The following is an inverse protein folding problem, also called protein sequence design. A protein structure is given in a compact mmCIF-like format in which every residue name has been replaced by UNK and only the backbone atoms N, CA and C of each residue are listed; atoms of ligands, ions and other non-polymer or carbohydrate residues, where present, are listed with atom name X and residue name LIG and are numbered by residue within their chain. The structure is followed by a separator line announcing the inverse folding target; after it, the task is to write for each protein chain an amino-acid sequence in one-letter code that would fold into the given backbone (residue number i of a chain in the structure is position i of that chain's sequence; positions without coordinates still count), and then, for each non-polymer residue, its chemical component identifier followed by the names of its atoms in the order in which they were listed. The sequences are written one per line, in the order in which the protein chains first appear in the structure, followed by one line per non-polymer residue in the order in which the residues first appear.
data_IF_946109546871
#
_entry.id   IF_946109546871
#
_cell.length_a   1.000
_cell.length_b   1.000
_cell.length_c   1.000
_cell.angle_alpha   90.00
_cell.angle_beta   90.00
_cell.angle_gamma   90.00
#
_symmetry.space_group_name_H-M   'P 1'
#
loop_
_entity.id
_entity.type
_entity.pdbx_description
1 polymer ?
#
# COMPACT_ATOMS: atom_id res chain seq x y z
N UNK A 1 -5.02 -18.85 1.06
CA UNK A 1 -5.06 -18.40 -0.80
C UNK A 1 -6.47 -19.22 -1.10
N UNK A 2 -7.44 -18.26 -1.04
CA UNK A 2 -8.48 -18.46 -1.62
C UNK A 2 -8.60 -17.94 -2.99
N UNK A 3 -8.58 -18.77 -3.79
CA UNK A 3 -8.56 -18.97 -5.13
C UNK A 3 -10.33 -18.57 -5.30
N UNK A 4 -10.86 -18.50 -4.69
CA UNK A 4 -12.63 -18.43 -4.68
C UNK A 4 -12.96 -16.94 -4.06
N UNK A 5 -13.58 -16.22 -4.92
CA UNK A 5 -13.36 -15.02 -5.49
C UNK A 5 -13.79 -14.43 -6.91
N UNK A 6 -13.47 -15.81 -7.99
CA UNK A 6 -13.44 -15.17 -9.19
C UNK A 6 -14.88 -15.54 -9.54
N UNK A 7 -15.64 -16.27 -8.75
CA UNK A 7 -17.18 -16.59 -9.14
C UNK A 7 -18.40 -15.24 -9.05
N UNK A 8 -18.34 -13.95 -9.27
CA UNK A 8 -18.52 -13.11 -9.48
C UNK A 8 -20.02 -13.53 -10.59
N UNK A 9 -20.91 -14.59 -9.95
CA UNK A 9 -21.97 -15.01 -10.94
C UNK A 9 -21.98 -13.50 -12.11
N UNK A 10 -22.52 -14.01 -13.39
CA UNK A 10 -23.37 -13.34 -14.15
C UNK A 10 -24.39 -12.37 -13.58
N UNK A 11 -24.67 -12.62 -12.37
CA UNK A 11 -26.38 -11.92 -11.72
C UNK A 11 -25.61 -10.70 -11.06
N UNK A 12 -24.15 -10.45 -10.45
CA UNK A 12 -24.27 -8.83 -9.98
C UNK A 12 -22.62 -8.40 -10.90
N UNK A 13 -23.07 -7.33 -11.65
CA UNK A 13 -20.99 -6.85 -12.26
C UNK A 13 -20.73 -5.68 -11.38
N UNK A 14 -19.62 -6.17 -11.12
CA UNK A 14 -18.36 -5.28 -10.29
C UNK A 14 -18.81 -4.23 -10.74
N UNK A 15 -18.79 -2.84 -9.42
CA UNK A 15 -19.06 -1.31 -9.62
C UNK A 15 -20.35 -1.08 -10.42
N UNK A 16 -20.98 -2.09 -10.31
CA UNK A 16 -22.53 -1.53 -11.23
C UNK A 16 -23.35 -0.71 -9.94
N UNK A 17 -23.77 1.20 -10.95
CA UNK A 17 -23.98 2.01 -10.03
C UNK A 17 -23.09 2.72 -9.49
N UNK A 18 -21.89 2.47 -9.35
CA UNK A 18 -20.67 3.65 -8.84
C UNK A 18 -20.82 4.77 -9.79
N UNK A 19 -20.73 5.65 -9.21
CA UNK A 19 -20.49 6.84 -10.40
C UNK A 19 -19.33 6.67 -11.26
N UNK A 20 -19.62 7.73 -12.54
CA UNK A 20 -19.03 7.65 -13.52
C UNK A 20 -17.00 8.25 -12.87
N UNK A 21 -17.51 9.18 -12.50
CA UNK A 21 -15.78 9.40 -11.61
C UNK A 21 -15.28 8.90 -10.85
N UNK A 22 -15.88 7.41 -10.13
CA UNK A 22 -14.92 6.83 -9.17
C UNK A 22 -15.17 5.72 -9.67
N UNK A 23 -15.77 4.92 -11.06
CA UNK A 23 -15.11 4.36 -11.84
C UNK A 23 -13.81 4.73 -12.54
N UNK A 24 -14.02 5.85 -13.38
CA UNK A 24 -12.52 6.07 -13.59
C UNK A 24 -11.26 6.17 -12.63
N UNK A 25 -11.37 6.44 -11.55
CA UNK A 25 -10.64 6.87 -10.32
C UNK A 25 -10.47 5.36 -10.14
N UNK A 26 -11.41 3.89 -9.54
CA UNK A 26 -10.91 2.83 -9.66
C UNK A 26 -9.99 2.08 -10.97
N UNK A 27 -10.19 2.53 -12.23
CA UNK A 27 -9.67 2.01 -13.50
C UNK A 27 -7.95 2.58 -12.86
N UNK A 28 -7.57 3.82 -12.95
CA UNK A 28 -6.25 4.50 -12.27
C UNK A 28 -5.58 3.15 -11.44
N UNK A 29 -6.52 3.37 -10.44
CA UNK A 29 -5.92 2.43 -8.62
C UNK A 29 -5.84 1.15 -9.22
N UNK A 30 -6.65 0.32 -10.00
CA UNK A 30 -6.02 -0.92 -10.39
C UNK A 30 -5.37 -1.06 -12.00
N UNK A 31 -5.13 0.40 -12.55
CA UNK A 31 -3.60 0.12 -13.75
C UNK A 31 -2.97 0.31 -12.51
N UNK A 32 -2.53 0.70 -11.27
CA UNK A 32 -0.99 0.82 -10.57
C UNK A 32 -0.97 -0.19 -10.09
N UNK A 33 -2.09 -1.56 -9.43
CA UNK A 33 -1.77 -2.59 -8.86
C UNK A 33 -1.64 -3.36 -9.82
N UNK A 34 -2.28 -3.37 -11.20
CA UNK A 34 -1.95 -4.18 -12.45
C UNK A 34 -0.73 -4.51 -13.09
N UNK A 35 0.11 -3.18 -13.00
CA UNK A 35 1.26 -3.22 -13.69
C UNK A 35 2.56 -2.99 -12.48
N UNK A 36 3.90 -2.73 -13.14
CA UNK A 36 4.83 -2.52 -12.20
C UNK A 36 6.24 -2.38 -13.50
N UNK A 37 6.82 -1.21 -12.92
CA UNK A 37 8.30 -0.88 -13.52
C UNK A 37 9.06 -2.41 -12.88
N UNK A 38 10.15 -2.86 -14.18
CA UNK A 38 11.01 -3.60 -13.92
C UNK A 38 11.84 -3.33 -13.99
N UNK A 39 13.35 -4.07 -13.72
CA UNK A 39 14.74 -3.50 -13.10
C UNK A 39 15.56 -2.60 -14.37
N UNK A 40 14.76 -2.84 -15.77
CA UNK A 40 15.32 -1.94 -17.06
C UNK A 40 14.15 -0.82 -16.79
N UNK A 41 13.21 -0.38 -16.49
CA UNK A 41 12.43 0.20 -15.85
C UNK A 41 11.17 0.20 -17.14
N UNK A 42 11.19 -1.11 -17.78
CA UNK A 42 10.07 -0.92 -18.49
C UNK A 42 8.99 -1.24 -17.79
N UNK A 43 7.27 -1.35 -18.17
CA UNK A 43 6.07 -1.35 -18.02
C UNK A 43 5.56 -2.84 -17.84
N UNK A 44 6.02 -3.90 -16.94
CA UNK A 44 5.40 -5.21 -17.00
C UNK A 44 3.62 -5.13 -16.52
N UNK A 45 3.16 -6.13 -16.63
CA UNK A 45 2.46 -7.21 -15.57
C UNK A 45 2.40 -7.39 -14.29
N UNK A 46 2.26 -7.23 -13.54
CA UNK A 46 2.79 -8.34 -12.13
C UNK A 46 2.33 -10.12 -12.37
N UNK A 47 3.25 -10.55 -11.88
CA UNK A 47 3.16 -11.56 -11.69
C UNK A 47 2.38 -12.53 -10.87
N UNK A 48 2.38 -11.74 -9.64
CA UNK A 48 2.31 -12.31 -8.48
C UNK A 48 0.79 -12.67 -8.23
N UNK A 49 -0.19 -11.89 -8.99
CA UNK A 49 -1.95 -12.31 -8.75
C UNK A 49 -2.67 -11.78 -9.75
N UNK A 50 -3.47 -12.67 -10.25
CA UNK A 50 -4.55 -12.63 -11.45
C UNK A 50 -5.51 -11.69 -10.67
N UNK A 51 -6.02 -11.05 -9.56
CA UNK A 51 -7.05 -10.66 -8.72
C UNK A 51 -7.09 -9.43 -9.62
N UNK A 52 -6.08 -8.32 -9.54
CA UNK A 52 -5.99 -6.70 -10.02
C UNK A 52 -6.16 -6.90 -11.74
N UNK A 53 -5.53 -7.99 -12.68
CA UNK A 53 -6.06 -8.27 -14.09
C UNK A 53 -7.99 -8.80 -14.09
N UNK A 54 -8.46 -9.47 -13.80
CA UNK A 54 -9.45 -9.57 -13.27
C UNK A 54 -10.18 -8.99 -12.96
N UNK A 55 -9.98 -7.97 -12.14
CA UNK A 55 -10.70 -6.33 -11.51
C UNK A 55 -10.75 -5.48 -12.54
N UNK A 56 -9.35 -5.30 -13.10
CA UNK A 56 -9.34 -4.39 -14.08
C UNK A 56 -10.50 -4.46 -15.56
N UNK A 57 -10.51 -6.05 -16.00
CA UNK A 57 -11.24 -6.03 -16.99
C UNK A 57 -12.57 -6.17 -16.42
N UNK A 58 -13.23 -6.67 -15.69
CA UNK A 58 -14.52 -6.25 -14.83
C UNK A 58 -14.56 -4.50 -14.79
N UNK A 59 -13.60 -3.48 -14.85
CA UNK A 59 -13.85 -2.26 -14.98
C UNK A 59 -14.51 -1.57 -16.05
N UNK A 60 -13.41 -2.20 -17.11
CA UNK A 60 -12.83 -1.84 -18.74
C UNK A 60 -14.56 -2.23 -19.18
N UNK A 61 -15.04 -3.59 -18.55
CA UNK A 61 -16.54 -4.26 -19.20
C UNK A 61 -17.30 -3.32 -18.60
N UNK A 62 -17.48 -2.72 -17.18
CA UNK A 62 -18.56 -1.80 -16.96
C UNK A 62 -18.88 -0.39 -17.66
N UNK A 63 -17.09 0.36 -17.69
CA UNK A 63 -17.40 1.34 -18.62
C UNK A 63 -17.77 1.13 -19.88
N UNK A 64 -17.65 0.17 -20.77
CA UNK A 64 -17.60 -0.09 -22.33
C UNK A 64 -19.72 0.07 -22.25
N UNK A 65 -20.41 -0.68 -21.20
CA UNK A 65 -21.76 -0.53 -21.14
C UNK A 65 -22.29 1.21 -20.90
N UNK A 66 -21.50 2.05 -20.46
CA UNK A 66 -21.94 3.22 -20.34
C UNK A 66 -22.01 4.28 -21.59
N UNK A 67 -23.26 5.03 -21.88
CA UNK A 67 -23.18 5.92 -22.67
C UNK A 67 -21.69 6.70 -23.04
N UNK A 68 -21.21 6.69 -24.35
CA UNK A 68 -20.06 7.02 -24.74
C UNK A 68 -18.73 5.93 -24.60
N UNK A 69 -19.22 4.86 -23.67
CA UNK A 69 -18.05 3.78 -23.85
C UNK A 69 -17.16 4.47 -23.16
N UNK A 70 -15.70 3.20 -23.36
CA UNK A 70 -14.56 3.88 -22.52
C UNK A 70 -13.84 4.80 -23.47
N UNK A 71 -14.46 5.23 -24.38
CA UNK A 71 -13.56 6.92 -25.16
C UNK A 71 -14.10 8.31 -24.34
N UNK A 72 -16.04 7.81 -23.24
CA UNK A 72 -15.90 9.12 -22.77
C UNK A 72 -14.99 9.20 -21.61
N UNK A 73 -14.91 7.79 -20.98
CA UNK A 73 -14.01 8.02 -19.53
C UNK A 73 -12.60 8.69 -19.66
N UNK A 74 -12.15 7.97 -20.85
CA UNK A 74 -10.21 8.97 -20.95
C UNK A 74 -10.89 9.92 -21.62
N UNK A 75 -11.34 11.23 -22.19
CA UNK A 75 -11.75 12.36 -23.04
C UNK A 75 -12.14 13.32 -21.26
N UNK A 76 -13.03 12.39 -20.62
CA UNK A 76 -14.05 13.49 -19.43
C UNK A 76 -12.52 13.28 -18.04
N UNK A 77 -12.17 11.69 -17.95
CA UNK A 77 -11.28 11.74 -16.30
C UNK A 77 -9.85 11.01 -17.60
N UNK A 78 -8.52 11.93 -17.70
CA UNK A 78 -7.67 11.66 -17.71
C UNK A 78 -6.65 10.98 -16.72
N UNK A 79 -5.92 10.58 -17.06
CA UNK A 79 -5.39 9.30 -16.00
C UNK A 79 -4.35 10.37 -15.04
N UNK A 80 -4.54 10.10 -13.67
CA UNK A 80 -3.54 10.69 -13.25
C UNK A 80 -2.33 10.99 -13.57
N UNK A 81 -1.49 12.15 -12.54
CA UNK A 81 -0.18 12.30 -13.38
C UNK A 81 0.20 11.11 -12.47
N UNK A 82 0.33 10.48 -11.54
CA UNK A 82 1.32 9.54 -10.90
C UNK A 82 1.12 7.58 -11.83
N UNK A 83 -0.58 7.95 -12.50
CA UNK A 83 -0.67 6.72 -13.12
C UNK A 83 0.71 6.94 -14.72
N UNK A 84 0.60 8.27 -14.76
CA UNK A 84 1.21 8.79 -16.21
C UNK A 84 2.68 8.90 -15.76
N UNK A 85 2.98 8.79 -14.90
CA UNK A 85 4.81 8.45 -14.20
C UNK A 85 4.90 7.46 -14.31
N UNK A 86 4.46 6.68 -14.14
CA UNK A 86 4.54 5.01 -13.53
C UNK A 86 4.43 4.65 -15.48
N UNK A 87 3.73 4.83 -16.29
CA UNK A 87 3.28 4.26 -17.46
C UNK A 87 4.49 5.42 -18.27
N UNK A 88 5.40 6.23 -18.12
CA UNK A 88 6.25 6.76 -18.51
C UNK A 88 7.56 7.49 -17.53
N UNK A 89 8.63 6.55 -17.26
CA UNK A 89 9.25 6.84 -15.64
C UNK A 89 10.25 7.75 -16.54
N UNK A 90 10.73 8.64 -15.77
CA UNK A 90 11.94 9.32 -16.53
C UNK A 90 13.45 8.73 -16.27
N UNK A 91 13.95 9.26 -16.98
CA UNK A 91 15.23 8.73 -16.76
C UNK A 91 16.06 8.44 -15.96
N UNK A 92 16.15 9.33 -15.34
CA UNK A 92 16.38 9.59 -13.37
C UNK A 92 16.04 8.15 -12.43
N UNK A 93 14.56 7.88 -13.09
CA UNK A 93 14.05 6.66 -11.93
C UNK A 93 14.66 5.47 -12.80
N UNK A 94 14.79 5.70 -13.94
CA UNK A 94 14.99 4.04 -14.56
C UNK A 94 17.00 4.40 -14.39
N UNK A 95 17.73 5.16 -13.67
CA UNK A 95 19.02 5.00 -13.73
C UNK A 95 19.09 4.46 -12.18
N UNK A 96 18.33 5.37 -11.32
CA UNK A 96 18.05 4.58 -10.07
C UNK A 96 17.25 3.31 -9.87
N UNK A 97 16.51 2.63 -10.79
CA UNK A 97 16.37 1.58 -10.58
C UNK A 97 17.06 0.44 -10.72
N UNK A 98 18.02 0.70 -11.90
CA UNK A 98 19.13 -0.26 -12.35
C UNK A 98 20.50 -0.10 -11.18
N UNK A 99 20.48 1.15 -10.62
CA UNK A 99 21.58 1.01 -9.36
C UNK A 99 21.04 0.54 -8.40
N UNK A 100 19.62 -0.08 -7.62
CA UNK A 100 19.54 -0.82 -7.03
C UNK A 100 19.25 -2.37 -7.38
N UNK A 101 18.96 -2.53 -8.55
CA UNK A 101 19.08 -3.60 -9.43
C UNK A 101 20.38 -4.24 -9.21
N UNK A 102 21.57 -3.85 -9.54
CA UNK A 102 22.74 -4.50 -9.25
C UNK A 102 23.10 -4.47 -8.10
N UNK A 103 22.80 -3.52 -7.35
CA UNK A 103 22.61 -4.27 -5.49
C UNK A 103 21.65 -5.56 -5.44
N UNK A 104 21.04 -5.73 -5.80
CA UNK A 104 20.38 -6.75 -5.62
C UNK A 104 21.04 -8.40 -5.87
N UNK A 105 21.44 -8.90 -5.47
CA UNK A 105 22.40 -10.37 -5.46
C UNK A 105 20.74 -11.52 -5.98
N UNK A 106 20.94 -11.12 -7.00
CA UNK A 106 19.87 -12.69 -7.76
C UNK A 106 18.98 -12.88 -7.24
N UNK A 107 18.60 -12.96 -5.93
CA UNK A 107 17.31 -12.99 -5.14
C UNK A 107 16.84 -12.43 -4.00
N UNK A 108 15.57 -11.60 -4.48
CA UNK A 108 14.71 -10.73 -3.42
C UNK A 108 14.09 -11.23 -2.48
N UNK A 109 13.59 -12.70 -2.29
CA UNK A 109 13.14 -13.39 -1.40
C UNK A 109 13.04 -12.90 -0.20
N UNK A 110 12.06 -12.84 1.14
CA UNK A 110 13.09 -12.68 2.22
C UNK A 110 13.49 -11.72 2.70
N UNK A 111 13.24 -10.33 2.06
CA UNK A 111 14.19 -9.03 2.01
C UNK A 111 13.09 -7.66 2.12
N UNK A 112 13.21 -6.94 3.00
CA UNK A 112 12.42 -6.12 3.01
C UNK A 112 13.09 -4.69 3.11
N UNK A 113 12.40 -3.79 1.92
CA UNK A 113 13.10 -2.47 1.29
C UNK A 113 12.48 -1.07 2.11
N UNK A 114 13.60 -0.17 2.76
CA UNK A 114 12.69 1.00 3.20
C UNK A 114 13.57 2.53 1.98
N UNK A 115 12.63 3.31 1.76
CA UNK A 115 13.22 4.46 0.61
C UNK A 115 12.66 5.23 1.79
N UNK A 116 13.59 6.22 1.40
CA UNK A 116 13.62 7.90 1.82
C UNK A 116 14.51 8.64 1.41
N UNK A 117 14.87 9.97 2.12
CA UNK A 117 15.76 10.90 2.02
C UNK A 117 17.16 10.02 2.24
N UNK A 118 18.18 10.58 2.08
CA UNK A 118 19.49 9.71 2.53
C UNK A 118 19.50 9.69 3.55
N UNK A 119 19.56 11.00 4.32
CA UNK A 119 19.74 11.34 5.89
C UNK A 119 19.16 10.07 6.58
N UNK A 120 17.94 10.08 6.50
CA UNK A 120 16.99 8.87 7.36
C UNK A 120 17.41 7.72 6.91
N UNK A 121 17.95 7.13 5.86
CA UNK A 121 18.11 5.68 5.47
C UNK A 121 19.68 5.64 5.75
N UNK A 122 20.37 6.65 5.55
CA UNK A 122 22.12 6.36 6.30
C UNK A 122 22.10 6.21 7.85
N UNK A 123 21.55 7.39 8.47
CA UNK A 123 20.66 7.14 9.81
C UNK A 123 20.09 5.49 10.30
N UNK A 124 19.47 5.20 9.38
CA UNK A 124 18.53 4.01 9.80
C UNK A 124 19.94 2.71 9.72
N UNK A 125 20.48 3.06 8.61
CA UNK A 125 21.73 1.66 8.42
C UNK A 125 22.82 1.60 9.40
N UNK A 126 23.32 2.76 9.68
CA UNK A 126 24.77 2.93 10.08
C UNK A 126 24.82 2.97 12.03
N UNK A 127 23.50 3.42 12.04
CA UNK A 127 23.08 3.82 13.65
C UNK A 127 21.65 2.99 14.55
N UNK A 128 20.95 2.27 13.21
CA UNK A 128 19.66 1.49 13.61
C UNK A 128 18.80 2.53 13.66
N UNK A 129 19.19 4.05 13.24
CA UNK A 129 18.09 4.87 14.05
C UNK A 129 16.58 4.59 13.12
N UNK A 130 15.55 4.23 14.36
CA UNK A 130 14.00 3.93 13.79
C UNK A 130 13.56 5.44 14.23
N UNK A 131 12.73 5.73 13.78
CA UNK A 131 11.07 6.70 13.76
C UNK A 131 9.84 6.21 13.81
N UNK A 132 8.94 5.75 14.64
CA UNK A 132 7.59 4.84 14.24
C UNK A 132 6.86 6.19 14.67
N UNK A 133 6.22 6.27 13.21
CA UNK A 133 5.46 7.18 13.31
C UNK A 133 3.70 6.63 13.49
N UNK A 134 2.90 7.54 13.89
CA UNK A 134 1.56 8.01 14.48
C UNK A 134 0.92 7.63 13.35
N UNK A 135 0.02 6.42 13.03
CA UNK A 135 -0.90 6.04 11.88
C UNK A 135 -1.79 7.51 11.45
N UNK A 136 -2.36 8.05 12.25
CA UNK A 136 -2.80 9.35 12.62
C UNK A 136 -2.17 10.44 11.42
N UNK A 137 -0.59 10.31 11.83
CA UNK A 137 0.10 11.72 10.50
C UNK A 137 -0.40 11.44 9.07
N UNK A 138 -0.45 10.41 8.79
CA UNK A 138 -0.44 9.87 7.48
C UNK A 138 -1.88 10.36 6.82
N UNK A 139 -2.76 10.73 7.05
CA UNK A 139 -3.71 11.32 6.66
C UNK A 139 -3.68 12.64 6.37
N UNK A 140 -2.53 13.48 7.16
CA UNK A 140 -1.84 14.99 6.90
C UNK A 140 -0.72 15.13 6.46
N UNK A 141 -0.28 13.85 5.22
CA UNK A 141 0.89 13.80 4.49
C UNK A 141 0.35 14.75 3.16
N UNK A 142 1.55 15.68 2.35
CA UNK A 142 1.51 15.96 1.74
C UNK A 142 1.70 15.11 0.38
N UNK A 143 2.62 13.97 0.56
CA UNK A 143 2.39 13.42 -0.28
C UNK A 143 1.41 11.96 -0.54
N UNK A 144 0.60 12.50 -1.40
CA UNK A 144 -0.19 11.52 -2.26
C UNK A 144 -0.31 10.22 -1.94
N UNK A 145 1.26 9.42 -2.57
CA UNK A 145 1.28 8.00 -2.57
C UNK A 145 1.44 7.85 -1.32
N UNK A 146 1.11 8.38 0.26
CA UNK A 146 1.60 7.77 1.05
C UNK A 146 0.25 8.61 2.33
N UNK A 147 -0.85 9.89 1.31
CA UNK A 147 -1.45 9.78 1.90
C UNK A 147 -2.78 9.00 2.94
N UNK A 148 -2.74 8.63 3.49
CA UNK A 148 -3.85 7.66 3.60
C UNK A 148 -4.79 7.67 5.65
N UNK A 149 -5.96 7.62 5.27
CA UNK A 149 -6.88 7.28 6.95
C UNK A 149 -6.38 5.66 7.49
N UNK A 150 -5.30 5.86 7.69
CA UNK A 150 -4.37 4.31 8.16
C UNK A 150 -5.13 4.01 9.47
N UNK A 151 -6.19 4.83 9.98
CA UNK A 151 -7.10 4.57 11.15
C UNK A 151 -8.21 3.77 10.71
N UNK A 152 -9.30 4.12 9.70
CA UNK A 152 -10.17 4.27 9.20
C UNK A 152 -10.32 3.74 7.81
N UNK A 153 -11.22 2.73 7.43
CA UNK A 153 -11.30 1.91 6.68
C UNK A 153 -12.67 1.71 6.08
N UNK A 154 -13.12 3.09 5.49
CA UNK A 154 -14.51 2.77 4.39
C UNK A 154 -15.07 2.12 3.57
N UNK A 155 -15.82 0.97 3.23
CA UNK A 155 -16.51 0.31 2.46
C UNK A 155 -17.74 1.08 2.15
N UNK A 156 -18.23 0.51 1.01
CA UNK A 156 -18.98 1.42 0.11
C UNK A 156 -19.87 0.06 -0.87
N UNK A 157 -20.97 0.22 -0.39
CA UNK A 157 -22.17 -1.06 -0.91
C UNK A 157 -23.22 -0.48 -2.30
N UNK A 158 -22.99 -0.41 -3.51
CA UNK A 158 -23.72 0.02 -4.09
C UNK A 158 -25.22 -1.24 -4.52
N UNK A 159 -26.16 -0.33 -4.19
CA UNK A 159 -27.42 -1.20 -4.16
C UNK A 159 -27.83 -1.24 -5.72
N UNK A 160 -28.48 -2.45 -6.16
CA UNK A 160 -28.67 -3.39 -7.45
C UNK A 160 -30.19 -2.28 -7.49
N UNK A 161 -30.81 -2.27 -8.45
CA UNK A 161 -32.17 -1.20 -8.70
C UNK A 161 -33.58 -2.26 -8.07
N UNK A 162 -33.08 -3.58 -7.85
CA UNK A 162 -33.75 -4.44 -6.98
C UNK A 162 -34.02 -3.88 -5.44
N UNK A 163 -32.79 -4.04 -5.41
CA UNK A 163 -32.52 -3.65 -4.05
C UNK A 163 -33.11 -1.99 -3.75
N UNK A 164 -32.97 -1.37 -4.34
CA UNK A 164 -32.93 0.41 -4.29
C UNK A 164 -34.47 0.66 -4.36
N UNK A 165 -35.32 -0.07 -5.04
CA UNK A 165 -36.97 -0.38 -5.40
C UNK A 165 -37.27 -1.07 -3.44
N UNK A 166 -36.63 -2.17 -2.72
CA UNK A 166 -36.94 -2.35 -1.65
C UNK A 166 -36.19 -1.21 -0.60
N UNK A 167 -35.37 -0.17 -0.37
CA UNK A 167 -34.58 0.42 0.05
C UNK A 167 -35.07 1.99 0.74
N UNK A 168 -36.06 2.51 0.67
CA UNK A 168 -37.01 3.87 -0.35
C UNK A 168 -35.96 4.53 -0.96
N UNK A 169 -35.44 4.20 -2.06
CA UNK A 169 -34.50 4.65 -3.03
C UNK A 169 -33.41 5.01 -2.51
N UNK A 170 -32.41 4.70 -1.35
CA UNK A 170 -31.16 4.61 -0.98
C UNK A 170 -30.63 4.16 -1.95
N UNK A 171 -29.09 4.72 -2.22
CA UNK A 171 -28.47 4.14 -3.81
C UNK A 171 -26.95 3.39 -3.04
N UNK A 172 -26.69 3.81 -1.86
CA UNK A 172 -25.76 2.72 -1.55
C UNK A 172 -25.81 2.80 -0.09
N UNK A 173 -24.56 1.77 0.55
CA UNK A 173 -24.89 1.87 2.26
C UNK A 173 -23.03 2.14 1.98
N UNK A 174 -22.60 3.05 3.52
CA UNK A 174 -21.59 2.44 4.06
C UNK A 174 -21.42 2.80 5.08
N UNK A 175 -20.01 2.03 5.65
CA UNK A 175 -19.53 1.93 6.73
C UNK A 175 -18.30 1.73 6.98
N UNK A 176 -17.92 2.07 8.04
CA UNK A 176 -16.22 2.49 8.33
C UNK A 176 -15.80 1.36 9.78
N UNK A 177 -14.73 0.70 9.64
CA UNK A 177 -14.28 0.20 10.36
C UNK A 177 -12.81 1.15 10.88
N UNK A 178 -13.15 1.50 12.16
CA UNK A 178 -12.07 1.95 12.77
C UNK A 178 -11.36 1.20 14.39
N UNK A 179 -9.94 1.54 14.17
CA UNK A 179 -9.02 1.78 15.38
C UNK A 179 -8.55 2.48 15.89
N UNK A 180 -8.71 2.50 17.58
CA UNK A 180 -7.21 3.11 18.01
C UNK A 180 -5.97 3.81 17.23
N UNK A 181 -5.41 4.84 17.68
CA UNK A 181 -4.29 5.21 17.19
C UNK A 181 -2.88 4.26 17.78
N UNK A 182 -2.37 4.04 16.74
CA UNK A 182 -0.72 3.09 16.65
C UNK A 182 0.19 3.53 16.10
N UNK A 183 1.39 3.14 16.27
CA UNK A 183 2.55 3.58 15.57
C UNK A 183 2.92 2.60 14.94
N UNK A 184 3.29 2.88 13.65
CA UNK A 184 3.49 2.21 12.55
C UNK A 184 5.17 2.39 11.83
N UNK A 185 6.23 1.33 11.62
CA UNK A 185 7.54 1.38 11.12
C UNK A 185 7.13 0.52 9.90
N UNK A 186 6.98 1.45 8.61
CA UNK A 186 6.88 0.77 7.34
C UNK A 186 7.70 0.60 6.53
N UNK A 187 8.05 -0.87 6.00
CA UNK A 187 9.00 -1.47 5.09
C UNK A 187 8.09 -1.87 3.77
N UNK A 188 8.57 -2.15 2.80
CA UNK A 188 7.88 -2.85 1.26
C UNK A 188 8.54 -4.75 1.62
N UNK A 189 8.12 -5.83 1.73
CA UNK A 189 8.40 -6.71 0.49
C UNK A 189 8.79 -7.42 0.06
N UNK A 190 8.74 -6.30 -1.23
CA UNK A 190 9.24 -6.53 -2.83
C UNK A 190 9.57 -4.94 -3.28
N UNK A 191 10.42 -5.33 -4.18
CA UNK A 191 10.93 -4.33 -4.75
C UNK A 191 10.23 -3.97 -5.64
N UNK A 192 9.27 -2.59 -5.89
CA UNK A 192 8.20 -1.90 -7.16
C UNK A 192 9.45 -0.31 -7.28
N UNK A 193 10.28 -0.49 -8.59
CA UNK A 193 10.71 0.89 -9.39
C UNK A 193 10.24 2.03 -9.06
N UNK A 194 8.65 2.10 -8.63
CA UNK A 194 7.88 3.30 -9.11
C UNK A 194 7.87 3.96 -7.78
N UNK A 195 8.15 3.28 -6.54
CA UNK A 195 8.33 3.81 -4.95
C UNK A 195 9.36 5.10 -5.15
N UNK A 196 10.38 4.85 -6.10
CA UNK A 196 11.41 5.67 -6.18
C UNK A 196 11.08 7.45 -6.64
N UNK A 197 10.02 7.23 -7.78
CA UNK A 197 9.86 8.69 -8.00
C UNK A 197 8.65 8.65 -6.98
N UNK A 198 7.58 7.95 -6.66
CA UNK A 198 6.21 8.25 -5.51
C UNK A 198 6.62 9.18 -4.61
N UNK A 199 8.05 8.23 -3.72
CA UNK A 199 8.58 8.93 -2.44
C UNK A 199 9.71 9.59 -2.68
N UNK A 200 9.56 10.39 -3.46
CA UNK A 200 11.26 11.25 -3.96
C UNK A 200 12.16 10.54 -3.19
N UNK A 201 12.93 9.27 -3.65
CA UNK A 201 13.38 8.55 -2.77
C UNK A 201 15.17 9.09 -3.25
N UNK A 202 15.96 9.05 -2.32
CA UNK A 202 17.52 9.75 -2.81
C UNK A 202 18.41 8.19 -2.10
N UNK A 203 17.39 7.59 -1.43
CA UNK A 203 18.23 6.10 -0.64
C UNK A 203 17.40 5.33 -0.03
N UNK A 204 17.75 3.87 -0.89
CA UNK A 204 17.00 3.06 -0.21
C UNK A 204 18.07 1.74 1.37
N UNK A 205 17.20 1.25 2.03
CA UNK A 205 18.18 0.10 2.85
C UNK A 205 17.90 -0.91 2.14
N UNK A 206 18.13 -2.16 2.18
CA UNK A 206 17.78 -3.42 2.45
C UNK A 206 17.80 -4.17 3.39
N UNK A 207 17.22 -4.70 3.80
CA UNK A 207 17.41 -5.65 4.73
C UNK A 207 17.19 -7.16 4.31
N UNK A 208 18.49 -7.90 4.37
CA UNK A 208 18.68 -9.35 4.17
C UNK A 208 18.10 -9.78 5.17
N UNK A 209 18.22 -9.84 6.50
CA UNK A 209 18.04 -10.72 7.57
C UNK A 209 16.53 -10.04 8.61
N UNK A 210 15.50 -10.29 7.71
CA UNK A 210 14.26 -9.41 8.41
C UNK A 210 14.06 -10.23 9.87
N UNK A 211 14.53 -11.35 9.94
CA UNK A 211 13.78 -11.64 11.45
C UNK A 211 15.50 -11.20 12.38
N UNK A 212 16.46 -11.01 12.17
CA UNK A 212 17.05 -10.38 13.11
C UNK A 212 17.12 -9.01 12.97
N UNK A 213 16.64 -8.20 12.25
CA UNK A 213 16.27 -6.94 11.81
C UNK A 213 14.47 -6.68 13.31
N UNK A 214 13.89 -7.45 13.38
CA UNK A 214 12.97 -7.96 14.27
C UNK A 214 13.39 -8.17 15.50
N UNK A 215 14.21 -9.08 15.83
CA UNK A 215 14.93 -9.37 17.05
C UNK A 215 15.44 -8.27 17.61
N UNK A 216 16.07 -7.48 17.28
CA UNK A 216 16.87 -6.08 17.46
C UNK A 216 16.21 -5.48 17.79
N UNK A 217 14.70 -5.02 17.12
CA UNK A 217 13.48 -4.40 17.07
C UNK A 217 12.85 -4.27 18.45
N UNK A 218 12.24 -5.41 18.28
CA UNK A 218 12.02 -6.45 20.30
C UNK A 218 12.76 -6.07 21.33
N UNK A 219 13.77 -6.43 20.71
CA UNK A 219 14.72 -5.44 22.14
C UNK A 219 14.93 -4.63 22.42
N UNK A 220 15.19 -3.26 22.01
CA UNK A 220 14.89 -2.03 22.06
C UNK A 220 13.58 -1.79 22.04
N UNK A 221 12.32 -2.01 21.81
CA UNK A 221 10.86 -1.46 22.20
C UNK A 221 10.99 -2.28 23.30
N UNK A 222 10.98 -3.17 24.33
CA UNK A 222 10.41 -4.00 25.21
C UNK A 222 10.93 -2.38 26.66
N UNK A 223 11.34 -1.68 26.52
CA UNK A 223 12.07 -0.58 27.35
C UNK A 223 10.62 0.61 27.28
N UNK A 224 9.97 0.22 25.89
CA UNK A 224 9.03 1.29 25.92
C UNK A 224 7.32 0.51 26.31
N UNK A 225 7.57 -1.11 26.55
CA UNK A 225 6.44 -1.62 26.66
C UNK A 225 5.73 -1.84 28.24
N UNK A 226 4.54 -1.38 28.58
CA UNK A 226 4.45 -1.63 29.68
C UNK A 226 3.50 -3.36 29.40
N UNK A 227 3.33 -4.00 30.50
CA UNK A 227 3.23 -5.66 30.31
C UNK A 227 1.93 -5.79 29.15
N UNK A 228 1.49 -4.96 28.37
CA UNK A 228 0.25 -5.02 27.48
C UNK A 228 1.04 -4.37 26.39
N UNK A 229 1.84 -4.07 25.75
CA UNK A 229 1.93 -3.54 24.69
C UNK A 229 2.62 -4.56 24.38
N UNK A 230 2.30 -4.77 23.00
CA UNK A 230 3.21 -6.10 21.88
C UNK A 230 3.58 -5.58 20.58
N UNK A 231 4.75 -5.51 20.69
CA UNK A 231 5.30 -5.33 18.89
C UNK A 231 4.64 -6.58 18.25
N UNK A 232 4.23 -6.23 16.84
CA UNK A 232 3.38 -6.98 16.18
C UNK A 232 3.97 -6.67 14.54
N UNK A 233 4.15 -7.91 13.99
CA UNK A 233 4.90 -7.23 12.44
C UNK A 233 3.77 -8.31 11.50
N UNK A 234 3.95 -7.62 10.08
CA UNK A 234 3.00 -8.62 9.03
C UNK A 234 3.20 -7.93 7.94
N UNK A 235 2.85 -8.43 6.69
CA UNK A 235 2.43 -7.95 5.49
C UNK A 235 1.00 -7.27 5.81
N UNK A 236 1.07 -6.28 4.67
CA UNK A 236 -0.53 -5.77 4.79
C UNK A 236 -1.12 -6.36 4.18
N UNK A 237 -2.71 -6.67 4.47
CA UNK A 237 -3.71 -6.89 3.57
C UNK A 237 -4.71 -5.77 3.20
N UNK A 238 -4.54 -5.28 1.70
CA UNK A 238 -5.10 -4.87 0.85
C UNK A 238 -6.95 -5.10 0.61
N UNK A 239 -7.55 -4.43 1.01
CA UNK A 239 -8.59 -4.42 1.00
C UNK A 239 -9.75 -3.41 -0.02
N UNK A 240 -10.62 -4.05 -0.83
CA UNK A 240 -10.98 -3.49 -1.83
C UNK A 240 -12.60 -2.95 -1.08
N UNK A 241 -12.58 -1.42 -0.85
CA UNK A 241 -13.46 -1.18 -0.49
C UNK A 241 -15.22 -1.23 -0.85
N UNK A 242 -15.15 -1.89 -2.42
CA UNK A 242 -16.66 -2.11 -3.43
C UNK A 242 -16.41 -3.99 -3.15
N UNK A 243 -16.23 -4.37 -2.60
CA UNK A 243 -16.15 -6.24 -2.44
C UNK A 243 -17.12 -5.85 -1.45
N UNK A 244 -18.29 -6.93 -1.55
CA UNK A 244 -19.09 -7.80 -0.86
C UNK A 244 -19.13 -8.59 0.25
N UNK A 245 -17.79 -9.07 0.02
CA UNK A 245 -17.06 -10.42 1.09
C UNK A 245 -16.82 -9.99 2.21
N UNK A 246 -18.47 -10.58 3.18
CA UNK A 246 -18.32 -10.46 4.54
C UNK A 246 -16.98 -10.22 5.18
N UNK A 247 -15.79 -9.57 4.94
CA UNK A 247 -14.86 -9.60 5.76
C UNK A 247 -14.77 -8.94 6.89
N UNK A 248 -15.13 -9.42 8.11
CA UNK A 248 -15.54 -8.22 9.49
C UNK A 248 -13.97 -8.64 9.41
N UNK A 249 -13.31 -7.34 9.33
CA UNK A 249 -12.23 -6.52 10.17
C UNK A 249 -12.11 -6.22 11.19
N UNK A 250 -11.96 -7.24 11.90
CA UNK A 250 -11.62 -7.02 13.56
C UNK A 250 -11.01 -5.66 13.80
N UNK A 251 -11.16 -4.74 14.62
CA UNK A 251 -10.53 -3.24 15.05
C UNK A 251 -9.01 -3.72 15.28
N UNK A 252 -8.65 -4.76 15.49
CA UNK A 252 -7.38 -5.15 15.89
C UNK A 252 -6.56 -5.30 14.82
N UNK A 253 -7.10 -6.12 13.49
CA UNK A 253 -6.21 -6.35 12.39
C UNK A 253 -6.11 -5.07 11.89
N UNK A 254 -6.88 -4.00 11.95
CA UNK A 254 -6.83 -2.99 11.02
C UNK A 254 -5.36 -2.47 10.73
N UNK A 255 -4.84 -2.13 11.99
CA UNK A 255 -3.59 -1.66 11.76
C UNK A 255 -2.13 -2.78 10.60
N UNK A 256 -2.51 -3.63 10.29
CA UNK A 256 -2.34 -4.42 8.77
C UNK A 256 -3.03 -4.44 7.99
N UNK A 257 -4.34 -3.43 7.43
CA UNK A 257 -5.10 -3.41 6.71
C UNK A 257 -4.46 -2.26 5.99
N UNK A 258 -5.31 -1.78 4.64
CA UNK A 258 -5.06 -0.91 3.36
C UNK A 258 -5.80 -0.51 2.73
N UNK A 259 -6.29 0.19 2.05
CA UNK A 259 -6.86 0.50 1.08
C UNK A 259 -6.14 0.19 -0.38
N UNK A 260 -7.08 -0.52 -0.77
CA UNK A 260 -6.59 -1.53 -1.86
C UNK A 260 -5.45 -0.75 -3.34
N UNK A 261 -5.70 0.80 -3.02
CA UNK A 261 -5.28 1.36 -4.09
C UNK A 261 -3.71 1.43 -3.85
N UNK A 262 -3.35 1.51 -2.61
CA UNK A 262 -1.99 1.11 -2.01
C UNK A 262 -1.17 -0.05 -2.20
N UNK A 263 -2.00 -0.98 -3.10
CA UNK A 263 -1.58 -2.42 -3.04
C UNK A 263 0.17 -2.59 -3.54
N UNK A 264 -0.02 -2.06 -4.40
CA UNK A 264 1.48 -1.26 -5.42
C UNK A 264 2.54 -1.50 -4.19
N UNK A 265 1.83 -1.13 -3.50
CA UNK A 265 3.39 -0.75 -2.03
C UNK A 265 4.16 -2.15 -1.42
N UNK A 266 3.31 -2.74 -1.41
CA UNK A 266 3.56 -4.13 -0.38
C UNK A 266 3.93 -4.00 0.32
N UNK A 267 3.45 -3.54 1.29
CA UNK A 267 3.45 -2.83 2.50
C UNK A 267 4.06 -4.34 3.50
N UNK A 268 5.26 -3.96 4.41
CA UNK A 268 5.07 -4.77 5.84
C UNK A 268 5.55 -3.75 6.69
N UNK A 269 4.61 -4.10 7.59
CA UNK A 269 4.81 -3.27 9.07
C UNK A 269 5.28 -3.68 10.20
N UNK A 270 5.62 -2.95 10.83
CA UNK A 270 5.91 -3.04 12.29
C UNK A 270 4.86 -2.28 12.96
N UNK A 271 4.09 -2.67 14.42
CA UNK A 271 3.17 -2.23 14.69
C UNK A 271 3.64 -1.94 15.84
N UNK A 272 3.25 -0.54 16.93
CA UNK A 272 2.93 -0.49 18.95
C UNK A 272 1.47 -0.61 18.60
N UNK A 273 0.55 -1.19 19.38
CA UNK A 273 -0.88 -1.40 19.71
C UNK A 273 -0.46 -0.82 21.11
N UNK A 274 -1.05 0.78 21.71
CA UNK A 274 -1.25 1.22 22.96
C UNK A 274 -2.31 1.58 23.00
N UNK A 275 -2.76 1.73 24.46
CA UNK A 275 -3.87 2.85 24.72
C UNK A 275 -3.58 4.23 25.54
N UNK A 276 -2.09 4.13 25.49
CA UNK A 276 -1.24 5.42 25.86
C UNK A 276 -0.70 6.16 24.73
N UNK A 277 -0.46 7.31 24.70
CA UNK A 277 -0.18 8.59 23.70
C UNK A 277 1.64 8.53 24.50
N UNK A 278 2.38 7.47 23.07
CA UNK A 278 3.63 8.05 22.86
C UNK A 278 4.56 9.26 23.17
N UNK A 279 4.63 10.19 23.76
CA UNK A 279 6.06 10.92 23.61
C UNK A 279 6.70 11.05 22.24
N UNK A 280 7.01 12.47 21.53
CA UNK A 280 8.26 12.27 20.69
C UNK A 280 9.38 11.13 20.54
N UNK A 281 9.99 11.36 21.77
CA UNK A 281 11.08 10.72 22.31
C UNK A 281 11.09 9.24 22.23
N UNK A 282 9.93 9.01 22.75
CA UNK A 282 9.89 7.70 22.52
C UNK A 282 9.09 6.71 21.84
N UNK A 283 9.24 7.41 20.47
CA UNK A 283 9.19 7.33 19.11
C UNK A 283 10.41 7.24 18.37
N UNK A 284 11.30 7.63 18.86
CA UNK A 284 12.53 7.29 18.37
C UNK A 284 13.59 6.52 19.08
N UNK A 285 14.20 5.29 18.51
CA UNK A 285 14.91 4.26 19.21
C UNK A 285 15.93 4.07 18.24
N UNK A 286 17.27 3.27 18.94
CA UNK A 286 18.63 2.90 18.05
C UNK A 286 18.45 1.71 18.05
N UNK A 287 18.60 0.52 17.55
CA UNK A 287 18.80 -0.21 17.06
C UNK A 287 20.21 -1.39 16.89
N UNK A 288 20.98 -0.37 17.11
CA UNK A 288 22.20 -0.67 16.57
C UNK A 288 22.56 -0.62 15.12
N UNK A 289 23.74 -1.01 15.12
CA UNK A 289 24.22 -0.69 13.23
C UNK A 289 23.56 -1.97 12.52
N UNK A 290 23.23 -1.77 11.52
CA UNK A 290 22.83 -2.99 10.64
C UNK A 290 23.92 -2.99 9.34
N UNK A 291 24.62 -2.62 9.37
CA UNK A 291 25.77 -2.90 8.30
C UNK A 291 26.13 -3.90 8.27
N UNK A 292 26.06 -5.10 9.05
CA UNK A 292 26.13 -6.30 9.17
C UNK A 292 24.58 -7.20 8.78
N UNK A 293 23.38 -6.77 8.40
CA UNK A 293 22.39 -7.29 8.06
C UNK A 293 21.59 -6.42 7.01
N UNK A 294 22.37 -5.60 6.21
CA UNK A 294 21.65 -4.83 5.30
C UNK A 294 22.63 -3.77 4.62
N UNK A 295 21.87 -3.18 3.38
CA UNK A 295 22.56 -2.49 2.46
C UNK A 295 22.55 -1.28 2.55
N UNK A 296 22.84 -0.20 2.38
CA UNK A 296 22.29 1.38 2.09
C UNK A 296 22.93 0.83 -0.03
N UNK A 297 21.67 1.81 -0.02
CA UNK A 297 22.01 2.10 -2.13
C UNK A 297 21.65 3.80 -2.01
N UNK A 298 22.77 4.19 -2.21
CA UNK A 298 22.45 5.87 -2.41
C UNK A 298 21.89 5.81 -3.52
N UNK A 299 21.04 6.73 -4.32
CA UNK A 299 20.30 7.16 -5.21
C UNK A 299 20.19 8.73 -5.60
N UNK A 300 20.83 9.81 -5.17
CA UNK A 300 21.21 10.59 -5.31
C UNK A 300 22.13 10.98 -6.95
#
# INVERSE_FOLDING_TARGET
MDVIGIYLSRKKRYLSGVPDKQLAERQWQLLNNTFELDSVSMVVPRNEDLNPHARLSHVLAEMSLRPGGIGYFQAKYPLDKATTAMLAPSETVKYKAQKIHRCLKENCDNKLFRFGSYQFMHELHQDGGIFFQSASNYKHSDNLSVKDDELQLQFIHYLSEKEQAEISGAKCFKYTVSSPDFLTLCFTDAINYRMIADWNAEAVVIIHEPDEFYNRLRVCTKQFQSNHTLLKRGSVRYIDPYFDGKTLIESEHLPFCKDYKFQYQQEYRFVICNEKQFSEQERKIYIGSLTDIATLVDLR
#
